data_IF_046807861544
#
_entry.id   IF_046807861544
#
_cell.length_a   1.000
_cell.length_b   1.000
_cell.length_c   1.000
_cell.angle_alpha   90.00
_cell.angle_beta   90.00
_cell.angle_gamma   90.00
#
_symmetry.space_group_name_H-M   'P 1'
#
loop_
_entity.id
_entity.type
_entity.pdbx_description
1 polymer ?
#
# COMPACT_ATOMS: atom_id res chain seq x y z
N UNK A 1 39.16 14.15 4.69
CA UNK A 1 38.08 14.42 5.47
C UNK A 1 38.53 15.77 5.79
N UNK A 2 37.51 16.55 5.13
CA UNK A 2 37.69 17.93 5.09
C UNK A 2 36.26 18.65 5.31
N UNK A 3 36.27 18.84 6.88
CA UNK A 3 35.38 20.20 7.62
C UNK A 3 33.90 19.90 6.99
N UNK A 4 33.11 19.44 6.77
CA UNK A 4 31.10 19.23 7.10
C UNK A 4 30.98 20.36 8.16
N UNK A 5 31.93 21.22 9.04
CA UNK A 5 31.38 21.32 10.18
C UNK A 5 31.25 23.59 10.06
N UNK A 6 30.78 23.58 8.72
CA UNK A 6 30.67 24.81 8.14
C UNK A 6 29.25 24.62 7.61
N UNK A 7 28.01 23.72 7.78
CA UNK A 7 26.56 23.88 7.45
C UNK A 7 25.73 25.23 8.76
N UNK A 8 25.87 26.41 8.54
CA UNK A 8 25.29 27.78 9.28
C UNK A 8 24.37 26.55 10.22
N UNK A 9 23.93 26.36 11.43
CA UNK A 9 23.40 25.97 12.39
C UNK A 9 21.46 27.06 11.88
N UNK A 10 20.75 25.82 11.37
CA UNK A 10 19.51 26.56 10.66
C UNK A 10 19.01 27.63 12.67
N UNK A 11 18.19 28.93 12.23
CA UNK A 11 18.16 29.71 12.98
C UNK A 11 17.30 29.15 13.61
N UNK A 12 16.89 29.07 15.02
CA UNK A 12 15.62 28.22 15.95
C UNK A 12 14.88 29.43 15.87
N UNK A 13 13.26 28.30 15.30
CA UNK A 13 11.86 29.92 15.44
C UNK A 13 12.11 30.46 15.91
N UNK A 14 12.69 30.68 16.98
CA UNK A 14 12.11 31.89 17.89
C UNK A 14 13.63 33.32 17.68
N UNK A 15 14.01 33.64 16.47
CA UNK A 15 14.96 34.30 16.28
C UNK A 15 15.28 35.14 15.08
N UNK A 16 13.85 35.54 14.96
CA UNK A 16 13.62 36.31 13.44
C UNK A 16 14.61 37.44 13.51
N UNK A 17 14.74 38.49 14.61
CA UNK A 17 14.69 39.86 14.69
C UNK A 17 16.58 39.52 14.49
N UNK A 18 16.85 38.53 15.35
CA UNK A 18 18.37 38.52 15.27
C UNK A 18 19.18 38.18 13.62
N UNK A 19 18.29 37.92 12.84
CA UNK A 19 18.65 37.88 11.19
C UNK A 19 19.03 38.53 10.45
N UNK A 20 20.42 38.07 9.85
CA UNK A 20 21.14 39.41 8.96
C UNK A 20 19.94 39.69 8.20
N UNK A 21 19.95 41.09 7.05
CA UNK A 21 19.09 41.40 6.11
C UNK A 21 18.77 40.39 5.14
N UNK A 22 20.24 39.47 4.63
CA UNK A 22 20.06 38.53 3.60
C UNK A 22 18.94 37.85 4.03
N UNK A 23 19.65 36.80 4.59
CA UNK A 23 19.16 35.72 5.49
C UNK A 23 17.82 36.17 6.17
N UNK A 24 16.65 36.76 6.75
CA UNK A 24 15.88 37.65 6.24
C UNK A 24 14.77 37.63 4.99
N UNK A 25 15.77 37.76 3.98
CA UNK A 25 15.34 38.05 2.61
C UNK A 25 15.30 36.33 2.51
N UNK A 26 16.41 35.75 2.42
CA UNK A 26 15.94 34.23 1.77
C UNK A 26 14.68 33.55 2.57
N UNK A 27 14.51 33.78 4.56
CA UNK A 27 13.53 33.17 5.18
C UNK A 27 12.14 33.83 3.98
N UNK A 28 12.27 35.15 3.86
CA UNK A 28 10.84 35.36 3.38
C UNK A 28 10.43 34.69 2.11
N UNK A 29 11.35 34.51 1.08
CA UNK A 29 11.31 34.21 -0.23
C UNK A 29 11.08 32.87 -0.03
N UNK A 30 11.72 31.89 0.58
CA UNK A 30 11.18 30.87 1.20
C UNK A 30 9.86 30.52 1.43
N UNK A 31 9.28 30.98 2.53
CA UNK A 31 8.12 31.21 2.75
C UNK A 31 7.09 31.00 1.38
N UNK A 32 7.47 32.17 1.15
CA UNK A 32 6.23 32.34 -0.18
C UNK A 32 6.51 31.63 -1.70
N UNK A 33 7.84 30.83 -1.39
CA UNK A 33 7.69 29.50 -2.43
C UNK A 33 6.64 28.63 -1.99
N UNK A 34 6.70 28.13 -0.64
CA UNK A 34 6.29 27.14 -0.04
C UNK A 34 4.62 28.02 0.32
N UNK A 35 4.08 29.26 -0.20
CA UNK A 35 3.12 29.44 0.31
C UNK A 35 1.85 28.75 -0.16
N UNK A 36 2.18 28.51 -1.95
CA UNK A 36 1.04 28.03 -2.94
C UNK A 36 0.86 26.77 -2.23
N UNK A 37 1.91 25.78 -1.82
CA UNK A 37 1.61 24.43 -1.21
C UNK A 37 1.20 24.65 0.06
N UNK A 38 1.20 25.38 1.12
CA UNK A 38 0.62 25.39 2.46
C UNK A 38 -0.75 25.33 1.88
N UNK A 39 -1.47 26.84 1.49
CA UNK A 39 -2.72 27.16 0.60
C UNK A 39 -3.41 25.61 0.41
N UNK A 40 -3.03 25.25 -0.88
CA UNK A 40 -3.32 23.66 -0.98
C UNK A 40 -3.85 22.94 -0.18
N UNK A 41 -2.53 22.68 0.35
CA UNK A 41 -2.65 21.58 1.59
C UNK A 41 -3.99 21.82 2.47
N UNK A 42 -3.50 22.96 3.39
CA UNK A 42 -4.91 23.81 4.20
C UNK A 42 -6.25 23.73 3.64
N UNK A 43 -6.04 23.99 2.41
CA UNK A 43 -7.93 24.00 1.76
C UNK A 43 -8.54 22.45 1.35
N UNK A 44 -7.51 21.78 0.73
CA UNK A 44 -7.83 20.71 -0.22
C UNK A 44 -7.39 18.67 0.60
N UNK A 45 -6.59 19.53 1.91
CA UNK A 45 -6.17 18.39 2.91
C UNK A 45 -6.73 18.34 4.30
N UNK A 46 -5.94 19.33 4.79
CA UNK A 46 -6.22 19.57 6.15
C UNK A 46 -8.05 19.96 6.56
N UNK A 47 -8.22 21.06 6.06
CA UNK A 47 -9.82 21.52 6.17
C UNK A 47 -11.15 19.98 5.62
N UNK A 48 -10.95 19.20 4.87
CA UNK A 48 -11.82 18.31 4.49
C UNK A 48 -11.07 16.87 5.54
N UNK A 49 -9.97 16.90 5.73
CA UNK A 49 -10.11 16.13 6.90
C UNK A 49 -10.35 15.85 8.02
N UNK A 50 -10.46 17.64 8.61
CA UNK A 50 -10.93 18.08 10.35
C UNK A 50 -12.33 17.62 10.12
N UNK A 51 -13.03 18.50 8.73
CA UNK A 51 -14.75 17.86 8.29
C UNK A 51 -15.41 16.54 8.40
N UNK A 52 -14.39 15.38 8.11
CA UNK A 52 -14.62 14.19 8.48
C UNK A 52 -14.63 13.93 9.84
N UNK A 53 -13.25 14.52 10.68
CA UNK A 53 -13.26 14.39 12.37
C UNK A 53 -14.76 14.73 12.35
N UNK A 54 -14.54 15.84 12.52
CA UNK A 54 -16.15 16.59 13.03
C UNK A 54 -17.50 15.84 12.71
N UNK A 55 -17.54 14.86 11.67
CA UNK A 55 -19.03 14.21 11.03
C UNK A 55 -18.33 12.91 11.52
N UNK A 56 -17.96 12.54 12.57
CA UNK A 56 -18.04 11.31 13.15
C UNK A 56 -18.66 11.51 14.65
N UNK A 57 -18.67 12.82 15.14
CA UNK A 57 -19.75 13.23 16.33
C UNK A 57 -20.78 13.32 16.12
N UNK A 58 -21.48 13.77 15.22
CA UNK A 58 -22.83 13.83 14.17
C UNK A 58 -23.39 13.21 13.84
N UNK A 59 -24.65 13.08 13.87
CA UNK A 59 -25.56 12.04 12.54
C UNK A 59 -25.93 12.76 11.58
N UNK A 60 -25.57 12.47 10.89
CA UNK A 60 -25.35 13.18 9.10
C UNK A 60 -25.78 12.47 8.18
N UNK A 61 -26.63 12.46 7.42
CA UNK A 61 -26.91 11.28 6.03
C UNK A 61 -27.33 12.06 4.88
N UNK A 62 -27.55 11.36 3.75
CA UNK A 62 -28.00 11.80 2.76
C UNK A 62 -29.33 11.00 2.54
N UNK A 63 -30.57 11.72 2.81
CA UNK A 63 -32.47 11.11 2.68
C UNK A 63 -32.95 11.24 1.44
N UNK A 64 -33.32 10.66 0.23
CA UNK A 64 -33.98 11.22 -0.80
C UNK A 64 -33.00 12.36 -1.47
N UNK A 65 -31.84 12.52 -1.64
CA UNK A 65 -31.34 13.37 -2.23
C UNK A 65 -30.88 15.06 -1.39
N UNK A 66 -31.08 14.69 -0.18
CA UNK A 66 -30.91 15.81 0.24
C UNK A 66 -30.20 15.54 2.29
N UNK A 67 -29.24 16.48 2.17
CA UNK A 67 -28.52 16.41 3.76
C UNK A 67 -29.98 16.79 4.78
N UNK A 68 -29.35 15.32 5.49
CA UNK A 68 -30.90 15.67 7.20
C UNK A 68 -30.21 16.90 7.79
N UNK A 69 -30.30 17.79 8.91
CA UNK A 69 -30.46 18.19 9.77
C UNK A 69 -29.05 17.40 10.88
N UNK A 70 -27.87 17.95 10.83
CA UNK A 70 -26.80 17.69 11.44
C UNK A 70 -26.96 17.77 12.80
N UNK A 71 -27.19 16.41 14.01
CA UNK A 71 -28.13 15.74 15.26
C UNK A 71 -26.24 15.61 15.97
N UNK A 72 -25.92 16.73 16.85
CA UNK A 72 -24.87 16.00 18.02
C UNK A 72 -25.26 14.62 18.62
N UNK A 73 -24.17 13.54 18.32
CA UNK A 73 -24.48 12.20 19.16
C UNK A 73 -23.20 11.95 19.79
N UNK A 74 -22.22 12.78 19.45
CA UNK A 74 -21.02 12.54 20.88
C UNK A 74 -20.14 10.97 20.34
N UNK A 75 -20.26 10.14 21.13
CA UNK A 75 -19.59 8.96 20.68
C UNK A 75 -19.93 8.19 20.14
N UNK A 76 -21.33 7.92 20.02
CA UNK A 76 -22.22 7.00 19.69
C UNK A 76 -21.96 6.27 18.18
N UNK A 77 -21.47 6.86 17.52
CA UNK A 77 -20.84 6.27 16.19
C UNK A 77 -19.93 5.18 16.10
N UNK A 78 -18.69 5.66 17.36
CA UNK A 78 -17.46 4.43 17.63
C UNK A 78 -18.37 3.57 18.56
N UNK A 79 -19.73 3.71 19.47
CA UNK A 79 -19.89 2.76 20.45
C UNK A 79 -20.61 1.82 19.27
N UNK A 80 -21.22 1.89 18.15
CA UNK A 80 -21.44 1.08 16.84
C UNK A 80 -20.74 0.66 16.41
N UNK A 81 -19.12 1.58 16.33
CA UNK A 81 -18.09 1.06 15.34
C UNK A 81 -17.55 -0.48 15.93
N UNK A 82 -17.74 -0.44 17.57
CA UNK A 82 -17.28 -1.38 18.39
C UNK A 82 -17.78 -2.54 18.38
N UNK A 83 -19.57 -2.39 17.82
CA UNK A 83 -20.50 -3.54 18.09
C UNK A 83 -20.66 -3.93 16.39
N UNK A 84 -20.40 -3.21 15.70
CA UNK A 84 -20.46 -3.38 14.26
C UNK A 84 -19.90 -5.00 13.53
N UNK A 85 -20.96 -6.45 13.12
CA UNK A 85 -20.15 -7.30 13.07
C UNK A 85 -20.16 -7.61 11.55
N UNK A 86 -20.34 -6.46 10.66
CA UNK A 86 -19.51 -6.34 9.25
C UNK A 86 -18.34 -6.35 9.46
N UNK A 87 -17.48 -5.66 10.75
CA UNK A 87 -16.33 -5.51 10.99
C UNK A 87 -15.90 -6.81 11.57
N UNK A 88 -16.13 -7.12 12.86
CA UNK A 88 -15.46 -7.79 13.83
C UNK A 88 -15.91 -9.28 13.92
N UNK A 89 -16.74 -9.27 12.91
CA UNK A 89 -16.84 -11.05 12.70
C UNK A 89 -15.84 -11.93 12.71
N UNK A 90 -15.27 -12.91 13.44
CA UNK A 90 -14.33 -13.76 13.07
C UNK A 90 -14.97 -15.30 12.77
N UNK A 91 -16.21 -15.28 12.09
CA UNK A 91 -16.36 -16.50 12.04
C UNK A 91 -15.99 -16.62 10.52
N UNK A 92 -15.64 -18.04 9.90
CA UNK A 92 -14.65 -18.27 9.08
C UNK A 92 -15.68 -18.48 8.15
N UNK A 93 -17.03 -18.77 7.80
CA UNK A 93 -17.71 -19.41 6.65
C UNK A 93 -18.85 -18.64 6.57
N UNK A 94 -19.54 -17.79 7.48
CA UNK A 94 -20.48 -16.92 6.91
C UNK A 94 -20.26 -15.88 7.16
N UNK A 95 -20.22 -14.99 6.61
CA UNK A 95 -20.29 -13.46 6.56
C UNK A 95 -18.61 -12.99 7.44
N UNK A 96 -17.32 -13.18 6.96
CA UNK A 96 -16.54 -13.02 7.93
C UNK A 96 -16.47 -11.17 8.00
N UNK A 97 -16.10 -10.70 9.26
CA UNK A 97 -15.84 -8.99 9.13
C UNK A 97 -14.71 -8.49 8.49
N UNK A 98 -15.06 -7.62 7.98
CA UNK A 98 -14.39 -6.80 6.87
C UNK A 98 -12.67 -6.11 6.97
N UNK A 99 -12.96 -6.14 8.52
CA UNK A 99 -11.44 -6.08 9.30
C UNK A 99 -9.88 -7.56 8.90
N UNK A 100 -11.00 -8.56 9.33
CA UNK A 100 -10.83 -10.06 9.13
C UNK A 100 -10.18 -10.57 7.81
N UNK A 101 -11.02 -10.14 7.18
CA UNK A 101 -10.98 -10.36 5.50
C UNK A 101 -9.74 -9.47 5.08
N UNK A 102 -9.40 -8.15 5.29
CA UNK A 102 -8.34 -7.55 5.18
C UNK A 102 -7.01 -7.88 5.49
N UNK A 103 -7.12 -8.33 6.63
CA UNK A 103 -5.79 -9.37 7.39
C UNK A 103 -5.55 -10.70 6.76
N UNK A 104 -6.67 -11.89 6.53
CA UNK A 104 -6.51 -12.56 5.80
C UNK A 104 -5.75 -12.69 4.37
N UNK A 105 -6.22 -11.67 3.73
CA UNK A 105 -5.65 -11.27 2.48
C UNK A 105 -4.39 -10.70 2.24
N UNK A 106 -3.70 -9.59 3.48
CA UNK A 106 -2.18 -9.20 3.61
C UNK A 106 -1.38 -10.54 4.30
N UNK A 107 -1.84 -11.14 4.91
CA UNK A 107 -0.80 -12.61 5.46
C UNK A 107 -0.39 -13.51 4.10
N UNK A 108 -1.18 -13.61 2.72
CA UNK A 108 -0.84 -14.09 1.38
C UNK A 108 -0.29 -12.96 0.56
N UNK A 109 -0.82 -12.01 0.24
CA UNK A 109 -0.04 -10.96 -0.87
C UNK A 109 1.05 -9.70 -0.10
N UNK A 110 1.36 -9.64 1.31
CA UNK A 110 2.24 -8.78 1.65
C UNK A 110 3.47 -9.64 1.53
N UNK A 111 3.87 -11.47 1.78
CA UNK A 111 5.20 -11.40 1.63
C UNK A 111 5.28 -11.58 0.09
N UNK A 112 3.95 -12.26 -0.75
CA UNK A 112 4.09 -12.18 -2.58
C UNK A 112 4.69 -11.03 -3.03
N UNK A 113 4.11 -9.68 -2.18
CA UNK A 113 4.27 -8.37 -3.03
C UNK A 113 5.89 -7.95 -2.68
N UNK A 114 6.12 -8.29 -1.56
CA UNK A 114 7.84 -8.18 -1.34
C UNK A 114 8.65 -9.20 -1.27
N UNK A 115 8.60 -10.39 -1.80
CA UNK A 115 9.81 -11.66 -2.03
C UNK A 115 9.52 -11.64 -3.11
N UNK A 116 8.52 -11.65 -3.79
CA UNK A 116 8.28 -11.79 -5.68
C UNK A 116 9.00 -10.69 -6.63
N UNK A 117 9.30 -9.31 -6.14
CA UNK A 117 9.86 -8.19 -6.83
C UNK A 117 11.53 -8.31 -6.10
N UNK A 118 11.68 -8.71 -4.72
CA UNK A 118 12.74 -8.76 -4.74
C UNK A 118 13.56 -9.98 -5.16
N UNK A 119 13.05 -10.81 -5.26
CA UNK A 119 13.78 -12.16 -6.27
C UNK A 119 13.74 -11.36 -7.26
N UNK A 120 12.68 -11.39 -8.43
CA UNK A 120 13.10 -10.96 -9.80
C UNK A 120 13.70 -9.79 -9.47
N UNK A 121 13.87 -8.60 -8.85
CA UNK A 121 15.31 -7.91 -9.06
C UNK A 121 16.75 -8.48 -8.92
N UNK A 122 16.77 -9.61 -8.10
CA UNK A 122 18.16 -10.06 -7.63
C UNK A 122 18.42 -10.97 -9.05
N UNK A 123 17.67 -11.12 -9.54
CA UNK A 123 17.60 -11.97 -10.96
C UNK A 123 18.11 -11.73 -12.13
N UNK A 124 17.23 -9.59 -11.68
CA UNK A 124 17.91 -8.73 -12.69
C UNK A 124 19.18 -8.47 -12.96
N UNK A 125 19.54 -8.23 -11.25
CA UNK A 125 21.27 -7.80 -11.23
C UNK A 125 21.77 -9.03 -11.81
N UNK A 126 22.04 -9.97 -12.04
CA UNK A 126 22.77 -11.23 -12.38
C UNK A 126 23.68 -10.71 -13.87
N UNK A 127 24.60 -10.61 -13.63
CA UNK A 127 25.54 -10.04 -15.08
C UNK A 127 25.46 -10.99 -16.17
N UNK A 128 24.76 -12.46 -15.53
CA UNK A 128 24.60 -13.23 -16.77
C UNK A 128 23.39 -13.19 -17.75
N UNK A 129 22.90 -12.32 -17.09
CA UNK A 129 21.65 -12.48 -17.75
C UNK A 129 21.31 -11.69 -18.83
N UNK A 130 21.16 -12.04 -20.18
CA UNK A 130 21.05 -11.03 -21.49
C UNK A 130 19.86 -10.53 -21.53
N UNK A 131 19.74 -9.34 -22.27
CA UNK A 131 18.37 -8.71 -22.43
C UNK A 131 17.68 -8.16 -21.29
N UNK A 132 18.56 -7.62 -20.00
CA UNK A 132 17.63 -7.32 -18.89
C UNK A 132 16.93 -5.93 -19.20
N UNK A 133 17.01 -5.05 -20.01
CA UNK A 133 16.57 -3.94 -20.04
C UNK A 133 15.13 -4.56 -21.16
N UNK A 134 14.92 -5.17 -21.99
CA UNK A 134 13.28 -5.93 -22.15
C UNK A 134 12.97 -6.63 -21.16
N UNK A 135 13.39 -7.72 -20.37
CA UNK A 135 12.85 -7.58 -19.05
C UNK A 135 12.69 -6.64 -17.93
N UNK A 136 13.63 -5.22 -18.06
CA UNK A 136 12.89 -4.48 -17.43
C UNK A 136 11.61 -4.07 -17.88
N UNK A 137 12.01 -3.82 -19.30
CA UNK A 137 10.73 -3.31 -19.70
C UNK A 137 9.30 -4.15 -20.11
N UNK A 138 9.33 -5.26 -19.65
CA UNK A 138 8.16 -6.10 -19.89
C UNK A 138 7.51 -6.44 -18.40
N UNK A 139 8.52 -5.94 -17.47
CA UNK A 139 8.15 -5.94 -16.08
C UNK A 139 6.96 -4.57 -15.67
N UNK A 140 7.97 -3.41 -15.92
CA UNK A 140 7.57 -2.12 -15.73
C UNK A 140 5.64 -1.67 -16.97
N UNK A 141 5.82 -2.64 -17.76
CA UNK A 141 4.62 -2.05 -18.89
C UNK A 141 3.48 -2.34 -18.32
N UNK A 142 2.63 -2.97 -17.20
CA UNK A 142 1.89 -3.34 -16.82
C UNK A 142 1.36 -1.90 -16.00
N UNK A 143 2.73 -0.89 -15.45
CA UNK A 143 2.32 -0.43 -14.83
C UNK A 143 1.85 1.19 -15.46
N UNK A 144 2.17 1.62 -16.73
CA UNK A 144 1.79 2.03 -17.62
C UNK A 144 -0.19 2.04 -17.67
N UNK A 145 -0.70 0.91 -17.51
CA UNK A 145 -1.74 0.84 -17.88
C UNK A 145 -3.07 1.28 -16.46
N UNK A 146 -3.63 2.18 -16.82
CA UNK A 146 -4.70 2.43 -15.90
C UNK A 146 -4.97 1.33 -15.34
N UNK A 147 -5.22 1.59 -13.78
CA UNK A 147 -5.47 0.40 -12.60
C UNK A 147 -7.00 0.24 -12.94
N UNK A 148 -8.26 0.74 -13.35
CA UNK A 148 -9.38 0.09 -13.59
C UNK A 148 -9.31 -0.36 -14.76
N UNK A 149 -8.64 0.19 -15.60
CA UNK A 149 -8.83 -0.56 -17.59
C UNK A 149 -8.10 -1.81 -17.00
N UNK A 150 -6.83 -2.13 -16.20
CA UNK A 150 -6.38 -3.06 -16.17
C UNK A 150 -7.09 -4.02 -14.88
N UNK A 151 -8.31 -3.64 -14.41
CA UNK A 151 -9.33 -4.55 -13.20
C UNK A 151 -9.89 -5.24 -14.63
N UNK A 152 -11.10 -4.60 -15.42
CA UNK A 152 -11.53 -4.80 -16.38
C UNK A 152 -11.14 -6.12 -17.58
N UNK A 153 -10.00 -6.07 -17.91
CA UNK A 153 -8.73 -6.63 -18.87
C UNK A 153 -8.56 -8.23 -17.78
N UNK A 154 -7.98 -8.17 -16.59
CA UNK A 154 -8.37 -9.31 -15.79
C UNK A 154 -9.55 -9.96 -15.43
N UNK A 155 -10.62 -9.29 -15.57
CA UNK A 155 -11.70 -9.69 -15.61
C UNK A 155 -12.77 -10.57 -16.73
N UNK A 156 -12.41 -9.65 -17.92
CA UNK A 156 -12.39 -10.78 -19.12
C UNK A 156 -11.64 -11.95 -19.29
N UNK A 157 -10.00 -11.47 -18.93
CA UNK A 157 -9.42 -13.33 -19.61
C UNK A 157 -9.80 -13.51 -18.21
N UNK A 158 -10.29 -13.78 -16.77
CA UNK A 158 -10.54 -14.70 -15.88
C UNK A 158 -12.07 -15.07 -15.46
N UNK A 159 -12.59 -14.29 -16.90
CA UNK A 159 -13.98 -15.34 -16.84
C UNK A 159 -14.06 -16.71 -16.64
N UNK A 160 -14.93 -17.38 -15.50
CA UNK A 160 -14.84 -18.59 -15.74
C UNK A 160 -15.42 -19.14 -17.08
N UNK A 161 -16.20 -18.73 -17.72
CA UNK A 161 -17.29 -19.29 -19.46
C UNK A 161 -16.70 -18.98 -20.05
N UNK A 162 -15.88 -17.74 -20.33
CA UNK A 162 -15.82 -17.06 -21.57
C UNK A 162 -14.24 -16.91 -21.55
N UNK A 163 -13.43 -16.73 -20.40
CA UNK A 163 -12.11 -16.09 -20.06
C UNK A 163 -11.43 -17.02 -20.91
N UNK A 164 -9.92 -16.14 -21.31
CA UNK A 164 -8.99 -16.76 -22.09
C UNK A 164 -8.07 -17.81 -21.40
N UNK A 165 -8.21 -18.02 -19.45
CA UNK A 165 -7.22 -18.39 -19.26
C UNK A 165 -7.87 -19.93 -18.82
N UNK A 166 -9.33 -19.58 -18.89
CA UNK A 166 -9.79 -21.19 -18.42
C UNK A 166 -9.97 -22.23 -19.78
N UNK A 167 -10.10 -21.39 -21.04
CA UNK A 167 -9.85 -22.03 -22.62
C UNK A 167 -8.23 -22.76 -22.42
N UNK A 168 -7.16 -21.92 -22.02
CA UNK A 168 -6.21 -22.48 -22.21
C UNK A 168 -6.07 -23.75 -21.09
N UNK A 169 -6.32 -23.39 -20.30
CA UNK A 169 -6.27 -24.57 -19.09
C UNK A 169 -6.87 -26.07 -19.90
N UNK A 170 -8.01 -25.71 -20.18
CA UNK A 170 -8.80 -26.88 -20.95
C UNK A 170 -8.06 -27.41 -22.26
N UNK A 171 -7.34 -26.56 -22.96
CA UNK A 171 -6.39 -27.04 -23.98
C UNK A 171 -5.41 -27.62 -23.78
N UNK A 172 -5.06 -27.44 -22.19
CA UNK A 172 -3.85 -28.13 -21.78
C UNK A 172 -4.54 -29.74 -20.74
N UNK A 173 -5.83 -29.66 -21.30
CA UNK A 173 -6.56 -30.91 -20.77
C UNK A 173 -6.90 -30.97 -19.65
N UNK A 174 -7.23 -29.95 -18.77
CA UNK A 174 -7.85 -29.39 -17.36
C UNK A 174 -9.17 -29.82 -17.91
N UNK A 175 -10.24 -31.04 -16.89
CA UNK A 175 -11.51 -30.73 -17.06
C UNK A 175 -12.59 -29.51 -16.74
N UNK A 176 -13.63 -29.43 -17.28
CA UNK A 176 -14.14 -28.34 -17.12
C UNK A 176 -14.87 -27.95 -15.69
N UNK A 177 -15.14 -29.16 -15.00
CA UNK A 177 -15.68 -28.73 -13.66
C UNK A 177 -14.29 -29.04 -12.33
N UNK A 178 -12.92 -29.01 -13.09
CA UNK A 178 -11.89 -28.65 -12.04
C UNK A 178 -11.18 -27.13 -12.58
N UNK A 179 -11.70 -26.54 -13.40
CA UNK A 179 -11.60 -25.44 -13.60
C UNK A 179 -11.97 -23.96 -12.49
N UNK A 180 -10.80 -23.10 -12.19
CA UNK A 180 -11.12 -22.28 -11.13
C UNK A 180 -12.51 -21.24 -11.55
N UNK A 181 -13.00 -20.66 -10.77
CA UNK A 181 -14.05 -20.18 -10.74
C UNK A 181 -13.36 -18.50 -10.41
N UNK A 182 -12.77 -18.17 -10.59
CA UNK A 182 -11.81 -16.94 -10.15
C UNK A 182 -12.46 -16.25 -9.03
N UNK A 183 -12.56 -14.99 -9.47
CA UNK A 183 -13.30 -14.22 -8.47
C UNK A 183 -14.41 -14.44 -7.90
N UNK A 184 -15.58 -15.19 -8.52
CA UNK A 184 -16.18 -16.15 -8.04
C UNK A 184 -16.41 -17.32 -7.51
N UNK A 185 -15.54 -17.52 -7.18
CA UNK A 185 -14.88 -18.73 -6.05
C UNK A 185 -14.54 -18.52 -4.65
N UNK A 186 -15.05 -18.86 -3.60
CA UNK A 186 -14.59 -18.34 -2.17
C UNK A 186 -12.81 -18.93 -2.38
N UNK A 187 -12.78 -20.05 -2.73
CA UNK A 187 -11.36 -20.67 -2.64
C UNK A 187 -10.23 -19.84 -3.76
N UNK A 188 -10.64 -19.31 -4.65
CA UNK A 188 -10.14 -18.41 -5.63
C UNK A 188 -10.27 -17.23 -5.85
N UNK A 189 -10.92 -16.52 -4.97
CA UNK A 189 -10.90 -15.09 -5.23
C UNK A 189 -9.80 -14.37 -4.26
N UNK A 190 -8.97 -14.96 -3.20
CA UNK A 190 -7.36 -14.52 -2.94
C UNK A 190 -6.60 -14.63 -4.20
N UNK A 191 -6.35 -15.91 -4.31
CA UNK A 191 -5.79 -15.95 -5.74
C UNK A 191 -5.49 -15.29 -6.58
N UNK A 192 -6.94 -15.36 -7.12
CA UNK A 192 -7.25 -14.02 -7.94
C UNK A 192 -6.84 -12.53 -8.05
N UNK A 193 -6.98 -12.12 -6.95
CA UNK A 193 -6.49 -11.11 -6.41
C UNK A 193 -4.98 -10.64 -6.36
N UNK A 194 -3.89 -12.01 -5.56
CA UNK A 194 -3.15 -12.01 -5.93
C UNK A 194 -2.49 -11.95 -7.17
N UNK A 195 -2.76 -12.70 -8.21
CA UNK A 195 -2.11 -13.15 -9.43
C UNK A 195 -2.35 -11.08 -9.95
N UNK A 196 -3.64 -11.23 -9.62
CA UNK A 196 -3.77 -9.08 -10.69
C UNK A 196 -2.78 -8.78 -9.70
N UNK A 197 -2.37 -8.74 -8.67
CA UNK A 197 -1.36 -8.29 -8.01
C UNK A 197 0.27 -7.88 -8.46
N UNK A 198 0.36 -9.43 -8.68
CA UNK A 198 1.43 -9.81 -9.54
C UNK A 198 2.17 -9.04 -10.68
N UNK A 199 0.76 -9.09 -11.39
CA UNK A 199 0.87 -8.12 -12.92
C UNK A 199 1.78 -6.53 -12.52
N UNK A 200 1.19 -6.22 -11.35
CA UNK A 200 1.52 -4.83 -11.15
C UNK A 200 2.76 -4.69 -10.58
N UNK A 201 4.13 -5.62 -10.36
CA UNK A 201 5.14 -5.75 -9.46
C UNK A 201 6.44 -4.57 -9.89
N UNK A 202 6.21 -4.35 -11.14
CA UNK A 202 7.15 -3.83 -11.78
C UNK A 202 7.84 -2.53 -11.05
N UNK A 203 7.20 -1.97 -10.49
CA UNK A 203 7.53 -0.16 -9.18
C UNK A 203 8.47 -0.91 -8.59
N UNK A 204 7.84 -2.03 -7.67
CA UNK A 204 7.88 -2.25 -6.42
C UNK A 204 9.94 -3.31 -7.05
N UNK A 205 10.06 -3.97 -8.39
CA UNK A 205 11.26 -4.44 -8.11
C UNK A 205 11.83 -3.36 -8.85
N UNK A 206 11.98 -2.74 -9.53
CA UNK A 206 12.72 -1.53 -10.13
C UNK A 206 13.19 -0.59 -8.53
N UNK A 207 12.47 -0.21 -7.84
CA UNK A 207 13.01 0.02 -6.73
C UNK A 207 13.87 -0.90 -6.36
N UNK A 208 13.84 -1.42 -5.71
CA UNK A 208 14.47 -3.03 -5.04
C UNK A 208 15.79 -3.14 -6.08
N UNK A 209 15.63 -3.49 -7.45
CA UNK A 209 16.78 -3.61 -8.43
C UNK A 209 18.02 -2.11 -8.07
N UNK A 210 17.10 -0.85 -8.11
CA UNK A 210 18.18 0.07 -7.84
C UNK A 210 18.75 0.09 -6.42
N UNK A 211 18.12 -0.53 -5.34
CA UNK A 211 18.84 -0.90 -4.19
C UNK A 211 19.76 -1.58 -3.89
N UNK A 212 19.70 -2.74 -5.19
CA UNK A 212 20.52 -3.93 -4.81
C UNK A 212 22.03 -3.41 -6.28
N UNK A 213 21.58 -2.23 -6.99
CA UNK A 213 22.76 -1.75 -7.95
C UNK A 213 23.27 -0.97 -6.99
N UNK A 214 23.00 -0.22 -5.84
CA UNK A 214 23.25 0.98 -5.04
C UNK A 214 24.29 0.62 -4.19
N UNK A 215 24.72 -0.78 -4.15
CA UNK A 215 25.49 -1.41 -2.86
C UNK A 215 26.92 -1.74 -3.25
N UNK A 216 27.78 -1.09 -2.53
CA UNK A 216 29.34 -1.11 -2.87
C UNK A 216 29.78 -2.10 -3.71
N UNK A 217 30.51 -2.37 -4.53
CA UNK A 217 31.00 -3.53 -4.96
C UNK A 217 32.14 -4.32 -3.95
N UNK A 218 32.92 -3.25 -3.76
CA UNK A 218 33.91 -3.75 -2.15
C UNK A 218 33.35 -4.73 -1.59
N UNK A 219 32.31 -4.42 -0.96
CA UNK A 219 31.61 -5.62 -0.48
C UNK A 219 31.54 -6.98 -1.16
N UNK A 220 31.23 -7.06 -1.96
CA UNK A 220 30.87 -8.40 -2.94
C UNK A 220 32.53 -9.11 -3.06
N UNK A 221 33.39 -8.22 -3.26
CA UNK A 221 34.61 -8.42 -3.70
C UNK A 221 35.33 -8.92 -2.44
N UNK A 222 35.07 -8.09 -1.33
CA UNK A 222 35.54 -9.07 0.31
C UNK A 222 34.77 -10.21 0.35
N UNK A 223 33.39 -9.99 0.40
CA UNK A 223 32.77 -11.90 0.60
C UNK A 223 33.52 -12.89 -0.42
N UNK A 224 33.84 -12.41 -1.64
CA UNK A 224 34.85 -13.29 -2.44
C UNK A 224 35.95 -13.40 -1.84
N UNK A 225 36.76 -12.53 -1.25
CA UNK A 225 38.48 -12.93 -0.28
C UNK A 225 37.65 -13.78 0.95
N UNK A 226 36.56 -13.68 1.08
CA UNK A 226 36.35 -14.78 2.43
C UNK A 226 35.85 -15.72 2.35
N UNK A 227 35.66 -16.37 1.10
CA UNK A 227 35.27 -17.61 1.01
C UNK A 227 33.82 -17.72 0.67
N UNK A 228 32.77 -16.21 0.82
CA UNK A 228 31.49 -16.47 1.28
C UNK A 228 31.12 -16.98 -0.03
N UNK A 229 30.17 -18.13 0.02
CA UNK A 229 28.96 -18.73 -1.26
C UNK A 229 28.11 -17.67 -1.02
N UNK A 230 27.13 -17.59 -2.14
CA UNK A 230 26.05 -16.46 -2.91
C UNK A 230 25.29 -16.29 -1.53
N UNK A 231 24.36 -17.62 -1.04
CA UNK A 231 23.92 -17.77 0.12
C UNK A 231 24.29 -17.16 1.18
N UNK A 232 25.44 -17.46 1.41
CA UNK A 232 26.26 -16.16 2.82
C UNK A 232 26.40 -14.71 2.03
N UNK A 233 27.03 -14.38 1.24
CA UNK A 233 26.89 -13.28 0.18
C UNK A 233 25.69 -12.52 0.93
N UNK A 234 24.27 -13.23 0.07
CA UNK A 234 22.68 -12.91 0.19
C UNK A 234 22.78 -12.51 1.89
N UNK A 235 22.64 -13.00 2.44
CA UNK A 235 22.37 -12.87 3.85
C UNK A 235 23.35 -11.64 4.56
N UNK A 236 24.22 -11.82 4.23
CA UNK A 236 25.72 -10.66 4.99
C UNK A 236 25.74 -9.73 4.33
N UNK A 237 25.60 -9.63 3.69
CA UNK A 237 26.13 -8.41 2.39
C UNK A 237 24.62 -7.94 1.39
N UNK A 238 23.98 -8.52 1.01
CA UNK A 238 23.20 -7.91 0.20
C UNK A 238 21.80 -7.69 0.83
N UNK A 239 21.37 -8.50 1.68
CA UNK A 239 19.53 -8.35 2.91
C UNK A 239 20.27 -7.08 3.27
N UNK A 240 20.95 -7.21 4.08
CA UNK A 240 21.32 -6.04 5.00
C UNK A 240 21.44 -4.19 4.09
N UNK A 241 22.47 -4.27 3.34
CA UNK A 241 22.51 -3.07 2.25
C UNK A 241 20.91 -2.58 2.09
N UNK A 242 20.17 -3.64 1.47
CA UNK A 242 19.09 -3.60 0.41
C UNK A 242 17.68 -2.99 1.58
N UNK A 243 17.86 -3.86 2.89
CA UNK A 243 16.97 -3.75 3.91
C UNK A 243 16.29 -2.17 4.06
N UNK A 244 16.29 -1.01 3.76
CA UNK A 244 15.57 0.37 3.68
C UNK A 244 15.08 0.59 2.81
N UNK A 245 15.26 -0.18 1.34
CA UNK A 245 14.20 -0.61 0.23
C UNK A 245 13.15 -1.15 0.60
N UNK A 246 13.71 -2.62 0.85
CA UNK A 246 12.53 -3.65 0.94
C UNK A 246 11.51 -2.68 2.04
N UNK A 247 12.19 -2.54 3.32
CA UNK A 247 11.01 -1.66 4.28
C UNK A 247 10.41 -1.03 4.17
N UNK A 248 10.95 0.40 3.13
CA UNK A 248 10.18 1.65 2.24
C UNK A 248 8.79 0.51 1.49
N UNK A 249 9.49 -0.15 0.95
CA UNK A 249 8.73 -1.17 -0.16
C UNK A 249 7.26 -2.03 0.91
N UNK A 250 7.71 -2.54 1.99
CA UNK A 250 6.71 -3.27 3.14
C UNK A 250 5.78 -1.71 3.91
N UNK A 251 6.43 -0.75 3.87
CA UNK A 251 5.53 0.39 4.47
C UNK A 251 4.29 0.73 3.39
N UNK A 252 4.99 0.60 2.27
CA UNK A 252 3.87 1.24 0.87
C UNK A 252 2.91 0.02 0.69
N UNK A 253 3.07 -1.00 1.12
CA UNK A 253 2.46 -2.54 0.81
C UNK A 253 1.16 -2.62 1.55
N UNK A 254 2.40 -1.96 3.04
CA UNK A 254 0.92 -2.42 4.22
C UNK A 254 -0.08 -1.23 4.13
N UNK A 255 -0.02 -0.19 3.90
CA UNK A 255 -0.84 0.99 3.62
C UNK A 255 -1.97 0.51 2.51
N UNK A 256 -1.34 0.40 1.50
CA UNK A 256 -2.23 -0.12 0.12
C UNK A 256 -3.17 -1.36 0.68
N UNK A 257 -2.31 -2.33 1.45
CA UNK A 257 -3.55 -3.55 2.06
C UNK A 257 -4.68 -2.94 2.63
N UNK A 258 -4.40 -1.66 3.46
CA UNK A 258 -5.76 -1.45 4.23
C UNK A 258 -6.41 -0.90 3.15
N UNK A 259 -6.14 0.00 2.26
CA UNK A 259 -7.22 1.12 0.99
C UNK A 259 -7.17 -0.13 -0.16
N UNK A 260 -7.24 -0.99 -0.10
CA UNK A 260 -7.51 -2.54 -0.83
C UNK A 260 -9.01 -2.16 -1.11
N UNK A 261 -9.33 -1.67 -2.53
CA UNK A 261 -11.22 -1.60 -2.75
C UNK A 261 -11.31 -2.03 -3.81
N UNK A 262 -10.79 -1.03 -4.66
CA UNK A 262 -11.05 -1.05 -6.35
C UNK A 262 -11.25 -2.18 -7.28
N UNK A 263 -10.30 -3.17 -6.72
CA UNK A 263 -10.64 -4.51 -7.04
C UNK A 263 -11.69 -5.40 -6.90
N UNK A 264 -12.48 -5.63 -5.89
CA UNK A 264 -13.25 -5.96 -5.18
C UNK A 264 -14.82 -5.26 -5.83
N UNK A 265 -14.23 -3.80 -5.64
CA UNK A 265 -15.69 -2.95 -5.93
C UNK A 265 -15.76 -3.28 -7.70
N UNK A 266 -15.15 -3.32 -8.92
CA UNK A 266 -15.38 -3.54 -9.77
C UNK A 266 -15.35 -4.54 -10.26
N UNK A 267 -14.71 -5.61 -9.99
CA UNK A 267 -14.57 -7.41 -10.79
C UNK A 267 -15.72 -7.56 -9.70
N UNK A 268 -16.21 -7.73 -8.41
CA UNK A 268 -17.00 -8.37 -7.68
C UNK A 268 -18.27 -7.48 -7.58
N UNK A 269 -18.34 -6.51 -8.27
CA UNK A 269 -19.73 -5.44 -8.07
C UNK A 269 -19.92 -4.30 -6.87
N UNK A 270 -18.83 -4.63 -6.08
CA UNK A 270 -18.84 -4.36 -4.82
C UNK A 270 -19.80 -4.82 -4.02
N UNK A 271 -20.50 -5.96 -3.97
CA UNK A 271 -21.10 -6.97 -3.39
C UNK A 271 -20.85 -7.57 -1.96
N UNK A 272 -19.73 -7.97 -2.35
CA UNK A 272 -18.84 -8.79 -1.33
C UNK A 272 -18.90 -10.17 -1.60
N UNK A 273 -19.36 -10.26 -2.32
CA UNK A 273 -19.35 -12.01 -3.08
C UNK A 273 -17.65 -12.32 -3.25
N UNK A 274 -17.40 -13.71 -3.52
CA UNK A 274 -18.35 -14.66 -3.31
C UNK A 274 -18.67 -15.05 -1.18
N UNK A 275 -19.56 -15.28 -0.59
CA UNK A 275 -19.81 -15.64 0.69
C UNK A 275 -19.12 -14.16 1.42
N UNK A 276 -19.19 -13.49 0.92
CA UNK A 276 -18.57 -12.14 1.92
C UNK A 276 -17.12 -11.98 2.21
N UNK A 277 -16.28 -12.87 1.29
CA UNK A 277 -14.97 -12.51 1.01
C UNK A 277 -14.45 -11.54 0.49
N UNK A 278 -14.92 -11.08 -0.17
CA UNK A 278 -14.83 -9.79 -0.58
C UNK A 278 -15.15 -8.28 -0.55
N UNK A 279 -15.18 -8.45 1.28
CA UNK A 279 -15.82 -7.11 1.56
C UNK A 279 -14.53 -6.41 2.78
N UNK A 280 -13.72 -6.44 1.70
CA UNK A 280 -12.71 -5.58 2.59
C UNK A 280 -12.87 -4.31 3.10
N UNK A 281 -12.31 -4.19 4.54
CA UNK A 281 -12.52 -2.94 5.48
C UNK A 281 -12.86 -1.70 4.25
N UNK A 282 -12.00 -1.14 3.37
CA UNK A 282 -11.96 0.06 2.54
C UNK A 282 -13.29 -0.23 1.42
N UNK A 283 -13.81 -0.78 1.13
CA UNK A 283 -15.10 -1.36 0.68
C UNK A 283 -16.21 -1.60 1.23
N UNK A 284 -16.04 -1.54 2.35
CA UNK A 284 -17.55 -1.58 3.43
C UNK A 284 -17.26 0.34 3.52
N UNK A 285 -16.32 0.54 3.95
CA UNK A 285 -16.22 1.95 4.09
C UNK A 285 -16.74 3.12 3.19
N UNK A 286 -15.93 2.57 1.93
CA UNK A 286 -16.28 3.47 0.59
C UNK A 286 -18.50 2.80 0.16
N UNK A 287 -18.98 1.86 0.45
CA UNK A 287 -20.24 1.61 0.55
C UNK A 287 -20.91 2.09 1.33
N UNK A 288 -20.57 2.44 3.00
CA UNK A 288 -21.11 3.44 3.94
C UNK A 288 -21.49 4.73 3.63
N UNK A 289 -20.24 4.83 3.27
CA UNK A 289 -20.25 6.65 2.95
C UNK A 289 -20.77 6.88 1.74
N UNK A 290 -20.57 6.45 0.80
CA UNK A 290 -21.22 6.71 -0.81
C UNK A 290 -22.64 5.72 -1.23
N UNK A 291 -22.30 4.59 -0.92
CA UNK A 291 -23.53 3.83 -1.27
C UNK A 291 -24.66 4.06 -0.53
N UNK A 292 -24.45 4.19 0.79
CA UNK A 292 -25.57 4.05 1.90
C UNK A 292 -25.66 5.49 2.47
N UNK A 293 -25.14 6.13 1.89
CA UNK A 293 -24.78 7.72 1.65
C UNK A 293 -25.02 7.74 3.87
N UNK A 294 -24.44 7.24 4.27
CA UNK A 294 -24.20 7.50 6.10
C UNK A 294 -23.09 8.06 6.00
N UNK A 295 -23.15 9.39 6.07
CA UNK A 295 -21.01 10.11 6.10
C UNK A 295 -21.03 9.89 6.97
N UNK A 296 -21.77 10.30 8.19
CA UNK A 296 -20.87 9.89 9.58
C UNK A 296 -20.49 9.10 10.42
N UNK A 297 -21.01 7.62 10.00
CA UNK A 297 -20.62 6.31 10.44
C UNK A 297 -19.36 6.23 8.93
N UNK A 298 -19.64 6.32 8.12
CA UNK A 298 -18.75 5.85 7.03
C UNK A 298 -17.27 6.96 7.35
N UNK A 299 -17.47 8.20 8.03
CA UNK A 299 -16.10 8.98 8.30
C UNK A 299 -15.73 7.93 9.57
N UNK A 300 -16.94 8.07 10.61
CA UNK A 300 -15.90 7.39 11.88
C UNK A 300 -15.28 5.82 11.30
N UNK A 301 -15.51 4.98 10.33
CA UNK A 301 -15.21 4.17 9.69
C UNK A 301 -13.80 4.44 9.21
N UNK A 302 -13.23 5.85 8.27
CA UNK A 302 -12.61 5.89 7.65
C UNK A 302 -11.38 6.22 8.91
N UNK A 303 -12.01 6.93 10.11
CA UNK A 303 -10.91 7.52 10.88
C UNK A 303 -10.30 6.35 11.88
N UNK A 304 -11.23 5.05 11.90
CA UNK A 304 -10.75 4.04 12.80
C UNK A 304 -10.14 3.17 11.78
N UNK A 305 -9.97 3.26 10.48
CA UNK A 305 -8.97 2.14 9.46
C UNK A 305 -7.91 3.52 9.48
N UNK A 306 -7.66 5.12 9.67
CA UNK A 306 -6.20 5.80 10.08
C UNK A 306 -5.84 5.29 11.10
N UNK A 307 -6.21 5.20 12.12
CA UNK A 307 -5.89 5.08 13.24
C UNK A 307 -5.15 3.03 13.05
N UNK A 308 -5.68 2.17 12.57
CA UNK A 308 -5.21 0.71 12.62
C UNK A 308 -4.11 0.90 11.81
N UNK A 309 -3.78 2.15 10.49
CA UNK A 309 -2.98 2.05 9.79
C UNK A 309 -1.86 2.59 10.68
N UNK A 310 -2.11 3.86 11.14
CA UNK A 310 -1.03 4.31 12.20
C UNK A 310 -0.53 3.44 13.34
N UNK A 311 -1.47 2.79 13.76
CA UNK A 311 -0.51 1.60 14.87
C UNK A 311 0.22 0.54 14.16
N UNK A 312 -0.20 0.18 13.12
CA UNK A 312 0.94 -1.06 12.41
C UNK A 312 1.99 -0.06 11.66
N UNK A 313 1.76 0.96 11.10
CA UNK A 313 3.05 2.02 10.81
C UNK A 313 4.08 2.04 12.16
N UNK A 314 3.39 2.21 13.31
CA UNK A 314 4.86 2.57 14.01
C UNK A 314 5.04 1.29 14.87
N UNK A 315 4.19 0.18 14.39
CA UNK A 315 5.17 -1.00 14.86
C UNK A 315 5.90 -1.60 13.99
N UNK A 316 5.71 -1.60 12.84
CA UNK A 316 6.96 -1.42 11.45
C UNK A 316 7.69 -0.91 11.35
N UNK A 317 7.49 0.94 12.26
CA UNK A 317 8.96 1.75 12.65
C UNK A 317 9.51 0.98 13.62
N UNK A 318 8.99 0.26 14.93
CA UNK A 318 9.41 -0.05 15.82
C UNK A 318 10.16 -1.01 15.99
N UNK A 319 10.05 -2.41 14.87
CA UNK A 319 10.72 -3.55 14.39
C UNK A 319 11.59 -2.97 13.54
N UNK A 320 11.62 -1.98 13.06
CA UNK A 320 12.88 -1.78 11.54
C UNK A 320 14.31 -1.60 12.36
N UNK A 321 14.56 -1.00 13.52
CA UNK A 321 15.47 -1.05 14.15
C UNK A 321 16.51 -2.55 14.45
N UNK A 322 15.78 -3.37 14.70
CA UNK A 322 16.23 -5.17 15.04
C UNK A 322 16.88 -5.52 13.11
N UNK A 323 16.64 -5.18 12.64
CA UNK A 323 16.73 -5.43 10.71
C UNK A 323 17.32 -4.68 9.75
N UNK A 324 16.53 -3.44 9.79
CA UNK A 324 17.09 -2.72 8.70
C UNK A 324 18.35 -2.04 9.00
N UNK A 325 19.34 -1.58 8.11
CA UNK A 325 20.51 -1.06 8.48
C UNK A 325 20.80 0.25 7.55
N UNK A 326 20.89 0.87 8.54
CA UNK A 326 21.45 2.24 7.94
C UNK A 326 22.74 2.60 7.92
N UNK A 327 23.08 2.90 6.81
CA UNK A 327 25.13 3.24 6.65
C UNK A 327 25.51 4.22 7.59
N UNK A 328 24.73 5.34 7.88
CA UNK A 328 24.65 6.75 8.35
C UNK A 328 24.29 6.34 9.21
N UNK A 329 24.44 5.37 10.50
CA UNK A 329 23.97 5.69 11.98
C UNK A 329 25.13 4.81 12.18
N UNK A 330 26.25 4.40 11.91
CA UNK A 330 27.06 3.39 12.38
C UNK A 330 28.50 4.88 11.94
N UNK A 331 29.18 4.98 13.00
CA UNK A 331 30.33 5.54 12.68
C UNK A 331 31.64 4.89 12.65
#
# INVERSE_FOLDING_TARGET
>A
MENLTHLPKLPSFGNIKKMSPIARREYRNGILFLLPWFIGFIAFVLLPMLATLFFTFIDMRITTGVLTTPKWVGLANYITLFKDNQIWNAAPKSSPGSLWITFRFGIIALPIGILLPLGIALLMNNKWLKGQNIFRSLFYMPAIIPFVASIFLWGGMLNPESGWINKALMSFGIPKDHLPGWANDINWVYPTYVIMGIWGIGNAMLTMLAGIQGVPTDLYDASKVDGAGTFATFWNVTFPMVSPVIFYNLILSVVGLFQYFLVPLVLNQGTGAPGGASMFYNLYLYKTFFVNQNMSYGSTLAWALFVVILITTIILFSTARYWVYYASENP
#
